data_IF_204969993492
#
_entry.id   IF_204969993492
#
_cell.length_a   1.000
_cell.length_b   1.000
_cell.length_c   1.000
_cell.angle_alpha   90.00
_cell.angle_beta   90.00
_cell.angle_gamma   90.00
#
_symmetry.space_group_name_H-M   'P 1'
#
loop_
_entity.id
_entity.type
_entity.pdbx_description
1 polymer ?
#
# COMPACT_ATOMS: atom_id res chain seq x y z
N UNK A 1 -2.14 18.87 -4.81
CA UNK A 1 -1.30 17.47 -5.75
C UNK A 1 -2.44 16.63 -5.88
N UNK A 2 -3.06 16.33 -7.47
CA UNK A 2 -3.81 15.62 -7.65
C UNK A 2 -2.93 14.21 -7.43
N UNK A 3 -3.46 13.00 -6.77
CA UNK A 3 -2.72 11.68 -6.57
C UNK A 3 -2.66 11.02 -7.82
N UNK A 4 -2.12 10.20 -8.59
CA UNK A 4 -1.92 9.80 -9.82
C UNK A 4 -3.41 8.53 -9.72
N UNK A 5 -4.11 8.38 -10.31
CA UNK A 5 -5.36 7.50 -10.39
C UNK A 5 -4.53 6.10 -10.20
N UNK A 6 -3.54 5.72 -10.96
CA UNK A 6 -2.34 4.67 -10.82
C UNK A 6 -2.57 4.21 -10.12
N UNK A 7 -1.95 4.89 -8.94
CA UNK A 7 -1.51 4.39 -7.44
C UNK A 7 -2.63 4.12 -6.69
N UNK A 8 -3.36 4.77 -7.12
CA UNK A 8 -5.18 4.36 -5.91
C UNK A 8 -5.26 2.88 -6.46
N UNK A 9 -4.83 2.61 -8.04
CA UNK A 9 -5.78 1.68 -8.47
C UNK A 9 -5.18 0.31 -7.97
N UNK A 10 -3.66 0.49 -7.86
CA UNK A 10 -2.37 -0.15 -7.51
C UNK A 10 -2.65 -0.87 -6.13
N UNK A 11 -3.21 -0.01 -5.23
CA UNK A 11 -2.90 -0.39 -3.83
C UNK A 11 -4.48 -0.63 -3.30
N UNK A 12 -5.73 -0.62 -4.53
CA UNK A 12 -6.69 -1.24 -4.15
C UNK A 12 -6.81 -2.56 -4.55
N UNK A 13 -6.16 -3.01 -5.73
CA UNK A 13 -5.84 -4.30 -6.41
C UNK A 13 -5.07 -5.13 -4.56
N UNK A 14 -4.03 -4.64 -5.10
CA UNK A 14 -3.27 -4.88 -3.54
C UNK A 14 -4.03 -5.40 -2.56
N UNK A 15 -5.01 -4.62 -1.83
CA UNK A 15 -6.02 -4.82 -1.00
C UNK A 15 -6.99 -6.04 -0.85
N UNK A 16 -7.72 -5.92 -2.32
CA UNK A 16 -8.65 -6.46 -2.76
C UNK A 16 -8.01 -7.95 -2.90
N UNK A 17 -6.75 -8.61 -3.53
CA UNK A 17 -6.11 -9.67 -3.69
C UNK A 17 -5.64 -10.53 -2.53
N UNK A 18 -6.10 -10.27 -1.69
CA UNK A 18 -5.69 -11.01 -0.08
C UNK A 18 -7.16 -11.86 0.55
N UNK A 19 -7.30 -12.89 1.15
CA UNK A 19 -8.43 -13.08 1.90
C UNK A 19 -8.86 -12.11 2.87
N UNK A 20 -9.88 -11.77 3.92
CA UNK A 20 -10.21 -10.76 4.77
C UNK A 20 -9.11 -11.91 5.93
N UNK A 21 -9.21 -10.69 6.63
CA UNK A 21 -8.36 -11.79 8.02
C UNK A 21 -6.86 -12.29 8.01
N UNK A 22 -6.26 -11.61 6.48
CA UNK A 22 -5.25 -12.55 6.21
C UNK A 22 -4.00 -10.57 6.08
N UNK A 23 -2.76 -10.90 6.33
CA UNK A 23 -1.86 -10.05 5.84
C UNK A 23 -0.60 -10.41 4.87
N UNK A 24 -0.31 -9.79 3.83
CA UNK A 24 0.43 -10.08 2.84
C UNK A 24 1.19 -8.80 2.97
N UNK A 25 2.84 -8.87 2.58
CA UNK A 25 4.04 -7.75 1.96
C UNK A 25 3.40 -7.61 0.56
N UNK A 26 3.67 -6.65 -0.13
CA UNK A 26 3.47 -6.06 -1.42
C UNK A 26 4.88 -5.29 -1.66
N UNK A 27 5.01 -5.60 -2.96
CA UNK A 27 6.06 -5.25 -3.79
C UNK A 27 5.56 -4.54 -4.39
N UNK A 28 5.63 -3.14 -4.84
CA UNK A 28 4.63 -2.22 -6.04
C UNK A 28 6.11 -1.83 -7.13
N UNK A 29 6.08 -2.44 -7.94
CA UNK A 29 6.97 -1.97 -9.19
C UNK A 29 6.02 -0.42 -9.97
N UNK A 30 7.37 -0.11 -10.85
CA UNK A 30 6.63 0.79 -12.11
C UNK A 30 5.79 1.98 -11.65
N UNK A 31 5.49 2.39 -10.54
CA UNK A 31 5.09 3.82 -10.34
C UNK A 31 5.73 4.88 -10.05
N UNK A 32 5.69 6.34 -9.82
CA UNK A 32 6.49 7.15 -9.18
C UNK A 32 6.62 6.62 -7.51
N UNK A 33 7.60 6.30 -7.25
CA UNK A 33 7.87 5.55 -6.10
C UNK A 33 8.06 6.77 -4.86
N UNK A 34 8.16 7.82 -5.24
CA UNK A 34 7.98 8.89 -4.10
C UNK A 34 6.65 9.79 -4.25
N UNK A 35 5.83 9.07 -4.98
CA UNK A 35 4.34 9.52 -4.99
C UNK A 35 3.52 8.53 -3.78
N UNK A 36 4.31 7.13 -4.71
CA UNK A 36 3.13 5.98 -3.97
C UNK A 36 3.95 5.70 -2.18
N UNK A 37 5.37 6.20 -1.84
CA UNK A 37 5.83 6.12 -0.61
C UNK A 37 4.90 7.64 -0.15
N UNK A 38 4.77 8.28 -0.41
CA UNK A 38 4.24 9.51 0.74
C UNK A 38 2.49 9.13 0.48
N UNK A 39 2.22 8.60 -0.73
CA UNK A 39 0.58 8.10 -0.29
C UNK A 39 0.26 7.02 0.69
N UNK A 40 1.19 5.76 0.72
CA UNK A 40 1.34 4.85 1.73
C UNK A 40 1.55 5.28 3.02
N UNK A 41 2.43 6.36 3.28
CA UNK A 41 2.66 6.73 5.18
C UNK A 41 1.28 7.39 5.46
N UNK A 42 0.74 8.16 4.12
CA UNK A 42 -0.73 9.10 4.61
C UNK A 42 -1.45 7.87 4.96
N UNK A 43 -1.67 6.73 4.43
CA UNK A 43 -2.74 5.54 4.34
C UNK A 43 -2.56 4.77 5.88
N UNK A 44 -1.17 4.90 6.03
CA UNK A 44 -0.74 4.40 7.55
C UNK A 44 -1.01 4.81 8.61
N UNK A 45 -0.73 6.57 8.37
CA UNK A 45 -1.24 7.37 9.59
C UNK A 45 -2.76 7.18 9.73
N UNK A 46 -3.81 6.81 8.57
CA UNK A 46 -5.26 6.84 8.76
C UNK A 46 -5.89 5.66 9.16
N UNK A 47 -5.22 5.12 8.61
CA UNK A 47 -5.44 3.31 9.10
C UNK A 47 -4.22 2.65 9.53
N UNK A 48 -3.81 2.52 10.35
CA UNK A 48 -2.58 1.78 10.80
C UNK A 48 -2.70 0.13 11.21
N UNK A 49 -3.71 -0.05 11.47
CA UNK A 49 -4.32 -1.60 11.29
C UNK A 49 -4.60 -2.61 9.98
N UNK A 50 -4.42 -1.26 9.13
CA UNK A 50 -4.78 -1.80 7.32
C UNK A 50 -3.10 -1.86 6.66
N UNK A 51 -2.69 -0.72 7.02
CA UNK A 51 -1.42 -0.30 6.30
C UNK A 51 -0.27 0.15 7.28
N UNK A 52 0.76 -0.89 7.08
CA UNK A 52 1.99 -0.92 8.35
C UNK A 52 2.83 0.08 7.67
N UNK A 53 3.61 0.91 8.57
CA UNK A 53 4.60 1.71 7.66
C UNK A 53 5.14 1.35 6.92
N UNK A 54 5.33 2.14 5.22
CA UNK A 54 5.98 1.36 3.81
C UNK A 54 7.40 1.99 4.34
N UNK A 55 8.55 1.38 3.67
CA UNK A 55 9.59 1.63 3.19
C UNK A 55 10.41 1.39 1.86
N UNK A 56 11.31 1.92 1.44
CA UNK A 56 12.04 2.39 0.36
C UNK A 56 13.26 1.32 0.41
N UNK A 57 13.23 0.52 -0.61
CA UNK A 57 14.18 -0.26 -1.07
C UNK A 57 15.45 0.70 -1.87
N UNK A 58 16.85 0.01 -2.23
CA UNK A 58 17.52 0.57 -2.66
C UNK A 58 17.54 -0.06 -4.32
N UNK A 59 16.72 -1.08 -4.75
CA UNK A 59 15.90 -1.43 -5.69
C UNK A 59 14.88 -0.76 -6.51
N UNK A 60 14.33 0.20 -6.14
CA UNK A 60 13.84 1.76 -6.02
C UNK A 60 12.10 0.95 -6.49
N UNK A 61 11.86 -0.26 -5.67
CA UNK A 61 10.82 -0.49 -5.22
C UNK A 61 10.17 -0.11 -3.54
N UNK A 62 8.63 0.21 -3.98
CA UNK A 62 8.45 0.73 -2.03
C UNK A 62 7.95 -0.99 -2.49
N UNK A 63 7.60 -0.99 -0.82
CA UNK A 63 7.59 -2.01 0.44
C UNK A 63 6.67 -2.06 1.12
N UNK A 64 5.28 -2.67 1.64
CA UNK A 64 3.54 -2.44 2.35
C UNK A 64 3.40 -3.50 2.35
N UNK A 65 3.25 -3.98 4.02
CA UNK A 65 2.40 -4.49 4.45
C UNK A 65 1.29 -3.97 4.65
N UNK A 66 -0.09 -4.88 3.86
CA UNK A 66 -1.51 -4.81 3.60
C UNK A 66 -1.84 -5.98 4.75
N UNK A 67 -3.15 -5.36 5.37
CA UNK A 67 -3.39 -6.52 6.73
C UNK A 67 -5.35 -6.18 6.23
N UNK A 68 -5.88 -7.45 5.88
CA UNK A 68 -7.40 -7.07 4.95
C UNK A 68 -8.44 -7.45 6.95
N UNK A 69 -9.01 -6.58 7.41
CA UNK A 69 -9.79 -6.63 8.02
C UNK A 69 -11.14 -8.21 8.14
N UNK A 70 -11.34 -8.59 9.29
CA UNK A 70 -12.24 -9.75 8.93
C UNK A 70 -13.88 -8.59 8.71
N UNK A 71 -14.17 -8.76 8.23
CA UNK A 71 -15.89 -8.34 7.66
C UNK A 71 -16.46 -9.03 8.95
N UNK A 72 -16.92 -8.30 9.51
CA UNK A 72 -17.80 -9.18 10.86
C UNK A 72 -19.65 -8.59 10.58
#
# INVERSE_FOLDING_TARGET
MKLNPYIIDLIQDALNSIPNGTKKAFSLPEVDQRELLSHLKYLHLKYPSIFSEPDFYFNGYVNVVITKPIDR
#
